data_IF_460707287440
#
_entry.id   IF_460707287440
#
_cell.length_a   1.000
_cell.length_b   1.000
_cell.length_c   1.000
_cell.angle_alpha   90.00
_cell.angle_beta   90.00
_cell.angle_gamma   90.00
#
_symmetry.space_group_name_H-M   'P 1'
#
loop_
_entity.id
_entity.type
_entity.pdbx_description
1 polymer ?
#
# COMPACT_ATOMS: atom_id res chain seq x y z
N UNK A 1 33.10 14.46 -22.70
CA UNK A 1 34.17 14.77 -21.83
C UNK A 1 33.74 14.29 -21.06
N UNK A 2 34.28 13.20 -20.43
CA UNK A 2 34.04 12.26 -18.99
C UNK A 2 34.22 13.41 -18.05
N UNK A 3 33.48 13.31 -17.04
CA UNK A 3 33.18 13.84 -15.55
C UNK A 3 34.91 13.51 -15.38
N UNK A 4 35.17 14.90 -14.90
CA UNK A 4 36.87 14.74 -14.27
C UNK A 4 36.63 13.61 -12.68
N UNK A 5 37.17 12.55 -12.76
CA UNK A 5 38.02 11.84 -11.02
C UNK A 5 37.86 13.15 -9.86
N UNK A 6 37.83 12.67 -9.39
CA UNK A 6 37.77 13.39 -7.96
C UNK A 6 37.14 14.64 -7.59
N UNK A 7 36.56 15.52 -8.57
CA UNK A 7 35.55 16.76 -8.62
C UNK A 7 34.46 15.91 -7.67
N UNK A 8 33.48 16.84 -6.88
CA UNK A 8 32.13 16.65 -6.49
C UNK A 8 31.09 16.75 -7.54
N UNK A 9 30.21 15.69 -7.58
CA UNK A 9 29.52 15.90 -8.90
C UNK A 9 28.55 17.02 -8.74
N UNK A 10 28.07 17.45 -9.45
CA UNK A 10 27.32 19.17 -9.56
C UNK A 10 25.34 18.37 -8.33
N UNK A 11 25.13 19.50 -8.07
CA UNK A 11 23.78 19.02 -7.09
C UNK A 11 22.75 18.82 -7.53
N UNK A 12 22.16 17.75 -7.33
CA UNK A 12 21.51 16.74 -8.04
C UNK A 12 21.63 15.62 -9.19
N UNK A 13 22.84 15.94 -9.28
CA UNK A 13 23.78 14.65 -10.26
C UNK A 13 23.28 13.35 -8.78
N UNK A 14 22.51 12.28 -9.47
CA UNK A 14 22.37 11.04 -8.79
C UNK A 14 21.12 10.85 -8.95
N UNK A 15 20.72 9.65 -8.36
CA UNK A 15 19.03 9.51 -8.69
C UNK A 15 18.36 10.36 -8.09
N UNK A 16 17.48 10.74 -7.93
CA UNK A 16 16.47 11.44 -7.09
C UNK A 16 15.89 10.97 -6.02
N UNK A 17 15.90 11.37 -4.74
CA UNK A 17 14.93 11.47 -3.54
C UNK A 17 13.61 11.10 -3.88
N UNK A 18 13.38 9.53 -3.24
CA UNK A 18 12.03 9.11 -3.80
C UNK A 18 11.65 8.95 -5.02
N UNK A 19 12.36 8.34 -6.10
CA UNK A 19 12.95 7.82 -6.99
C UNK A 19 12.33 6.01 -7.01
N UNK A 20 11.40 5.62 -7.09
CA UNK A 20 11.02 3.85 -7.18
C UNK A 20 12.19 3.11 -7.73
N UNK A 21 12.87 1.52 -7.06
CA UNK A 21 13.31 1.40 -7.63
C UNK A 21 13.45 0.61 -8.86
N UNK A 22 13.85 0.60 -9.87
CA UNK A 22 13.25 0.03 -11.17
C UNK A 22 12.92 -1.68 -11.06
N UNK A 23 13.71 -2.43 -10.27
CA UNK A 23 13.67 -3.85 -9.77
C UNK A 23 11.83 -3.91 -9.20
N UNK A 24 11.34 -2.81 -8.51
CA UNK A 24 10.16 -3.20 -7.33
C UNK A 24 9.55 -2.35 -8.58
N UNK A 25 9.32 -1.04 -9.08
CA UNK A 25 8.85 -1.01 -10.60
C UNK A 25 7.91 -1.97 -11.32
N UNK A 26 9.69 -2.55 -11.94
CA UNK A 26 8.88 -3.71 -12.49
C UNK A 26 8.51 -4.85 -12.35
N UNK A 27 8.90 -5.81 -10.98
CA UNK A 27 7.84 -6.06 -10.23
C UNK A 27 6.51 -6.22 -10.39
N UNK A 28 6.02 -4.82 -10.00
CA UNK A 28 4.54 -4.04 -9.84
C UNK A 28 4.08 -4.68 -11.02
N UNK A 29 4.76 -3.68 -12.08
CA UNK A 29 4.11 -4.33 -13.80
C UNK A 29 4.03 -5.62 -13.64
N UNK A 30 5.01 -6.57 -13.49
CA UNK A 30 4.79 -7.97 -13.78
C UNK A 30 3.33 -8.58 -12.90
N UNK A 31 3.52 -8.52 -11.55
CA UNK A 31 2.03 -8.90 -11.36
C UNK A 31 0.73 -7.93 -12.03
N UNK A 32 0.73 -6.71 -11.89
CA UNK A 32 -0.66 -6.56 -12.41
C UNK A 32 -0.89 -6.87 -13.75
N UNK A 33 0.02 -7.05 -14.41
CA UNK A 33 -0.25 -7.76 -16.16
C UNK A 33 -0.56 -9.36 -16.14
N UNK A 34 0.05 -9.84 -14.89
CA UNK A 34 -0.90 -11.04 -14.49
C UNK A 34 -2.10 -11.39 -14.08
N UNK A 35 -2.55 -10.33 -13.18
CA UNK A 35 -3.56 -10.45 -12.56
C UNK A 35 -4.28 -10.19 -13.47
N UNK A 36 -4.55 -8.93 -14.51
CA UNK A 36 -5.19 -8.49 -15.32
C UNK A 36 -5.55 -9.56 -16.72
N UNK A 37 -4.53 -10.24 -16.88
CA UNK A 37 -4.31 -11.13 -18.09
C UNK A 37 -4.81 -12.69 -17.63
N UNK A 38 -5.64 -12.53 -16.46
CA UNK A 38 -5.92 -14.18 -15.79
C UNK A 38 -7.49 -13.30 -15.01
N UNK A 39 -7.97 -12.14 -14.85
CA UNK A 39 -9.43 -11.82 -14.29
C UNK A 39 -10.28 -12.66 -14.89
N UNK A 40 -10.38 -13.08 -16.02
CA UNK A 40 -11.47 -13.92 -17.15
C UNK A 40 -11.58 -15.06 -16.90
N UNK A 41 -10.50 -15.72 -16.54
CA UNK A 41 -10.10 -17.15 -15.89
C UNK A 41 -10.62 -17.26 -14.40
N UNK A 42 -10.41 -16.55 -13.92
CA UNK A 42 -10.94 -16.56 -12.58
C UNK A 42 -12.31 -17.60 -11.82
N UNK A 43 -13.10 -17.12 -12.42
CA UNK A 43 -14.56 -18.24 -12.16
C UNK A 43 -14.18 -19.39 -12.95
N UNK A 44 -13.89 -19.76 -13.96
CA UNK A 44 -13.68 -21.00 -14.23
C UNK A 44 -12.19 -22.27 -13.14
N UNK A 45 -11.55 -21.27 -12.90
CA UNK A 45 -10.65 -22.02 -11.42
C UNK A 45 -11.50 -22.13 -10.27
N UNK A 46 -12.29 -21.62 -10.26
CA UNK A 46 -12.84 -21.27 -8.92
C UNK A 46 -14.15 -22.51 -9.34
N UNK A 47 -14.74 -22.80 -10.29
CA UNK A 47 -15.87 -23.61 -10.37
C UNK A 47 -14.36 -25.25 -10.97
N UNK A 48 -13.44 -25.35 -11.32
CA UNK A 48 -12.54 -26.16 -11.08
C UNK A 48 -12.12 -26.99 -9.74
N UNK A 49 -11.82 -26.22 -8.82
CA UNK A 49 -11.26 -26.32 -7.40
C UNK A 49 -12.74 -26.78 -6.54
N UNK A 50 -13.95 -25.97 -6.85
CA UNK A 50 -15.48 -25.93 -6.40
C UNK A 50 -15.41 -27.67 -6.69
N UNK A 51 -15.56 -27.97 -7.59
CA UNK A 51 -15.74 -29.72 -8.30
C UNK A 51 -14.75 -30.74 -7.38
N UNK A 52 -13.80 -30.23 -7.10
CA UNK A 52 -12.74 -31.38 -5.87
C UNK A 52 -13.02 -30.87 -4.71
N UNK A 53 -13.11 -29.76 -4.30
CA UNK A 53 -13.11 -29.01 -2.65
C UNK A 53 -14.10 -27.94 -2.65
N UNK A 54 -15.37 -28.03 -2.61
CA UNK A 54 -16.24 -26.65 -2.47
C UNK A 54 -15.70 -25.44 -1.37
N UNK A 55 -14.99 -26.06 -0.51
CA UNK A 55 -14.64 -25.23 0.96
C UNK A 55 -13.64 -24.66 0.42
N UNK A 56 -12.59 -24.93 -0.27
CA UNK A 56 -11.46 -24.15 -1.09
C UNK A 56 -11.83 -23.34 -1.62
N UNK A 57 -12.66 -23.73 -2.77
CA UNK A 57 -12.91 -22.49 -3.56
C UNK A 57 -13.84 -21.36 -3.17
N UNK A 58 -14.26 -21.63 -1.63
CA UNK A 58 -15.11 -20.49 -1.19
C UNK A 58 -14.00 -19.66 -0.27
N UNK A 59 -12.59 -20.41 0.20
CA UNK A 59 -11.90 -19.90 0.82
C UNK A 59 -11.22 -18.86 -0.40
N UNK A 60 -10.34 -19.37 -1.55
CA UNK A 60 -10.32 -18.37 -2.34
C UNK A 60 -10.76 -17.60 -3.03
N UNK A 61 -12.36 -17.39 -2.63
CA UNK A 61 -13.11 -16.73 -3.62
C UNK A 61 -13.07 -15.57 -2.16
N UNK A 62 -12.68 -15.25 -0.97
CA UNK A 62 -12.95 -14.50 0.13
C UNK A 62 -11.23 -14.01 0.04
N UNK A 63 -10.73 -14.90 -0.48
CA UNK A 63 -8.82 -13.90 -0.46
C UNK A 63 -9.23 -12.81 -1.68
N UNK A 64 -9.77 -13.11 -2.47
CA UNK A 64 -9.76 -11.84 -4.14
C UNK A 64 -10.76 -11.04 -3.41
N UNK A 65 -12.00 -11.26 -2.59
CA UNK A 65 -12.90 -10.25 -2.44
C UNK A 65 -12.19 -9.20 -1.33
N UNK A 66 -11.09 -9.98 -0.45
CA UNK A 66 -10.92 -8.80 0.47
C UNK A 66 -9.78 -8.21 0.01
N UNK A 67 -9.26 -7.99 -1.44
CA UNK A 67 -8.27 -6.93 -2.24
C UNK A 67 -9.54 -5.75 -2.43
N UNK A 68 -10.76 -6.25 -2.61
CA UNK A 68 -11.55 -5.03 -2.80
C UNK A 68 -12.47 -4.72 -1.99
N UNK A 69 -12.65 -5.18 -0.77
CA UNK A 69 -13.16 -5.05 -0.04
C UNK A 69 -12.30 -5.39 1.43
N UNK A 70 -11.24 -4.30 1.84
CA UNK A 70 -10.73 -4.37 2.97
C UNK A 70 -11.21 -4.62 4.13
N UNK A 71 -10.08 -5.63 4.74
CA UNK A 71 -11.12 -5.59 6.19
C UNK A 71 -10.85 -4.79 6.69
N UNK A 72 -11.84 -4.58 7.40
CA UNK A 72 -11.90 -2.85 8.60
C UNK A 72 -11.37 -3.59 9.51
N UNK A 73 -9.44 -1.96 9.17
CA UNK A 73 -8.81 -2.60 10.11
C UNK A 73 -9.40 -1.59 11.27
N UNK A 74 -9.17 -2.54 12.47
CA UNK A 74 -9.45 -1.67 13.53
C UNK A 74 -8.78 -1.12 13.93
N UNK A 75 -9.03 0.25 13.93
CA UNK A 75 -7.92 1.23 14.16
C UNK A 75 -8.16 1.68 15.63
N UNK A 76 -7.42 0.86 16.32
CA UNK A 76 -7.72 1.44 18.36
C UNK A 76 -6.49 3.03 17.83
N UNK A 77 -7.32 4.07 18.33
CA UNK A 77 -6.55 5.42 18.34
C UNK A 77 -5.93 5.24 20.11
N UNK A 78 -5.12 4.78 20.27
CA UNK A 78 -4.49 4.93 21.63
C UNK A 78 -3.10 5.99 21.18
N UNK A 79 -2.69 6.83 22.45
CA UNK A 79 -1.42 6.87 23.05
C UNK A 79 -0.14 6.47 22.46
N UNK A 80 1.56 6.90 22.42
CA UNK A 80 2.14 6.34 22.64
C UNK A 80 2.41 4.89 23.59
N UNK A 81 2.56 4.23 22.91
CA UNK A 81 2.98 2.98 24.37
C UNK A 81 1.44 2.01 24.84
N UNK A 82 0.25 3.00 23.90
CA UNK A 82 -1.29 2.16 24.05
C UNK A 82 -1.23 2.97 25.11
N UNK A 83 -0.80 4.65 25.44
CA UNK A 83 -1.91 5.09 26.70
C UNK A 83 -2.75 6.22 26.10
N UNK A 84 -2.98 7.10 27.26
CA UNK A 84 -4.02 7.54 26.61
C UNK A 84 -4.21 8.93 25.22
N UNK A 85 -5.22 8.65 24.44
CA UNK A 85 -5.44 9.90 23.36
C UNK A 85 -5.35 10.62 24.42
N UNK A 86 -4.17 11.81 24.14
CA UNK A 86 -4.03 12.86 24.13
C UNK A 86 -4.47 14.27 22.54
N UNK A 87 -5.95 14.78 22.88
CA UNK A 87 -6.42 15.44 21.87
C UNK A 87 -6.26 16.64 22.17
N UNK A 88 -5.03 17.40 21.40
CA UNK A 88 -4.86 18.80 22.21
C UNK A 88 -5.86 19.93 20.73
N UNK A 89 -7.38 20.00 21.26
CA UNK A 89 -8.37 21.15 20.13
C UNK A 89 -7.48 22.53 20.00
N UNK A 90 -7.14 22.85 19.19
CA UNK A 90 -6.70 24.43 18.79
C UNK A 90 -7.63 25.01 18.37
N UNK A 91 -8.58 25.75 18.91
CA UNK A 91 -9.62 26.57 18.49
C UNK A 91 -9.02 28.05 18.07
N UNK A 92 -8.95 28.40 16.74
CA UNK A 92 -8.45 29.64 16.43
C UNK A 92 -9.76 30.53 16.64
N UNK A 93 -10.83 30.59 17.06
CA UNK A 93 -11.59 31.37 17.82
C UNK A 93 -12.13 32.02 19.04
N UNK A 94 -11.30 30.98 19.64
CA UNK A 94 -11.67 31.15 21.40
C UNK A 94 -9.88 32.30 21.59
N UNK A 95 -10.36 33.41 21.28
CA UNK A 95 -9.38 34.28 21.33
C UNK A 95 -9.33 34.83 23.06
N UNK A 96 -8.23 34.60 24.25
CA UNK A 96 -8.29 34.55 25.64
C UNK A 96 -8.83 35.48 26.22
N UNK A 97 -8.80 35.30 27.16
CA UNK A 97 -9.64 36.08 28.57
C UNK A 97 -9.78 37.28 28.41
N UNK A 98 -10.11 38.36 29.05
CA UNK A 98 -10.39 39.80 29.03
C UNK A 98 -9.59 40.19 30.29
N UNK A 99 -8.82 41.28 29.95
CA UNK A 99 -8.01 41.37 31.18
C UNK A 99 -8.56 42.07 32.61
#
# INVERSE_FOLDING_TARGET
MAYPKGKPRPEGSGRQSGTPNKATTSARDAIARLVNGNAEKLQGWLDEIAAKDPEKAWKCLMDVVEYHIPKLSRSELTGPDGGPLQVNIIDPTRRGPPV
#
